data_IF_437272816115
#
_entry.id   IF_437272816115
#
_cell.length_a   1.000
_cell.length_b   1.000
_cell.length_c   1.000
_cell.angle_alpha   90.00
_cell.angle_beta   90.00
_cell.angle_gamma   90.00
#
_symmetry.space_group_name_H-M   'P 1'
#
loop_
_entity.id
_entity.type
_entity.pdbx_description
1 polymer ?
#
# COMPACT_ATOMS: atom_id res chain seq x y z
N UNK A 1 1.41 -0.34 -42.91
CA UNK A 1 2.15 -1.84 -41.92
C UNK A 1 3.14 -1.34 -40.90
N UNK A 2 4.31 -0.60 -41.62
CA UNK A 2 5.21 0.01 -40.39
C UNK A 2 4.68 1.04 -39.51
N UNK A 3 3.62 1.78 -39.76
CA UNK A 3 3.39 2.37 -39.05
C UNK A 3 2.65 1.67 -37.84
N UNK A 4 1.93 1.28 -37.97
CA UNK A 4 1.09 0.13 -36.92
C UNK A 4 2.33 -0.73 -36.02
N UNK A 5 2.55 -0.96 -36.48
CA UNK A 5 4.25 -1.73 -35.77
C UNK A 5 5.01 -1.02 -34.74
N UNK A 6 4.95 0.27 -35.42
CA UNK A 6 5.23 1.26 -34.14
C UNK A 6 4.30 1.89 -33.43
N UNK A 7 3.23 1.38 -33.62
CA UNK A 7 2.19 1.96 -32.68
C UNK A 7 1.93 0.72 -31.31
N UNK A 8 2.17 -0.18 -32.47
CA UNK A 8 2.13 -1.53 -30.89
C UNK A 8 3.54 -1.99 -31.07
N UNK A 9 4.87 -1.58 -31.14
CA UNK A 9 5.87 -1.14 -30.17
C UNK A 9 5.85 -0.38 -28.87
N UNK A 10 5.10 1.23 -29.04
CA UNK A 10 4.97 2.44 -27.93
C UNK A 10 4.17 1.32 -27.14
N UNK A 11 2.74 0.37 -27.13
CA UNK A 11 2.14 0.02 -26.18
C UNK A 11 2.37 -1.16 -25.93
N UNK A 12 3.87 -1.91 -26.16
CA UNK A 12 4.27 -2.64 -25.40
C UNK A 12 5.10 -1.92 -24.28
N UNK A 13 5.54 -1.23 -24.67
CA UNK A 13 6.74 -0.23 -23.42
C UNK A 13 5.95 0.64 -22.55
N UNK A 14 5.16 -0.08 -21.12
CA UNK A 14 5.03 0.81 -20.32
C UNK A 14 6.22 1.44 -19.56
N UNK A 15 6.35 2.35 -19.35
CA UNK A 15 7.87 3.02 -18.86
C UNK A 15 7.16 3.02 -16.82
N UNK A 16 7.37 2.32 -16.17
CA UNK A 16 6.98 2.57 -14.87
C UNK A 16 8.05 2.80 -14.06
N UNK A 17 8.10 4.23 -13.58
CA UNK A 17 9.03 4.75 -12.86
C UNK A 17 9.23 4.07 -11.23
N UNK A 18 9.88 3.22 -11.56
CA UNK A 18 9.97 2.22 -9.90
C UNK A 18 11.00 3.34 -8.71
N UNK A 19 10.24 3.76 -7.74
CA UNK A 19 11.23 4.86 -6.56
C UNK A 19 12.11 3.88 -6.01
N UNK A 20 13.74 4.05 -6.24
CA UNK A 20 14.98 3.14 -5.01
C UNK A 20 14.03 3.29 -3.68
N UNK A 21 14.51 1.88 -3.37
CA UNK A 21 14.44 1.70 -2.04
C UNK A 21 15.88 2.38 -1.25
N UNK A 22 15.87 3.61 -0.56
CA UNK A 22 16.66 3.81 0.82
C UNK A 22 17.38 2.36 1.46
N UNK A 23 18.89 2.25 1.23
CA UNK A 23 19.53 1.31 1.84
C UNK A 23 19.45 1.26 3.33
N UNK A 24 20.04 0.64 3.90
CA UNK A 24 19.93 0.58 5.58
C UNK A 24 21.53 1.38 5.88
N UNK A 25 21.52 1.66 7.01
CA UNK A 25 22.13 2.86 7.96
C UNK A 25 22.67 1.60 9.08
N UNK A 26 23.66 1.30 9.18
CA UNK A 26 24.20 0.53 10.56
C UNK A 26 25.14 1.34 11.24
N UNK A 27 25.40 1.03 12.70
CA UNK A 27 26.56 0.99 13.63
C UNK A 27 27.42 0.35 12.72
N UNK A 28 28.60 0.52 14.18
CA UNK A 28 29.79 0.22 13.81
C UNK A 28 30.02 -1.28 14.67
N UNK A 29 29.14 -1.26 15.24
CA UNK A 29 28.51 -2.90 15.58
C UNK A 29 27.55 -3.48 14.87
N UNK A 30 27.14 -2.82 13.63
CA UNK A 30 26.19 -3.24 12.95
C UNK A 30 25.05 -3.63 13.31
N UNK A 31 24.47 -2.47 14.28
CA UNK A 31 23.60 -2.34 14.75
C UNK A 31 22.47 -1.85 13.66
N UNK A 32 21.02 -1.66 13.64
CA UNK A 32 20.44 -1.16 12.61
C UNK A 32 19.63 0.34 13.02
N UNK A 33 20.46 1.64 12.19
CA UNK A 33 20.27 2.72 12.67
C UNK A 33 19.18 3.21 12.23
N UNK A 34 19.12 3.02 10.67
CA UNK A 34 17.64 3.37 10.15
C UNK A 34 17.58 2.16 8.58
N UNK A 35 16.45 1.93 8.13
CA UNK A 35 16.05 1.15 7.42
C UNK A 35 14.83 1.43 7.01
N UNK A 36 14.63 0.74 5.79
CA UNK A 36 13.47 0.97 4.76
C UNK A 36 12.53 -0.12 5.36
N UNK A 37 11.25 0.31 5.47
CA UNK A 37 9.96 -0.50 5.41
C UNK A 37 9.29 -0.35 4.68
N UNK A 38 8.40 -1.39 3.86
CA UNK A 38 7.09 -0.85 3.11
C UNK A 38 5.82 -1.07 4.38
N UNK A 39 5.13 0.08 3.82
CA UNK A 39 3.79 0.11 4.42
C UNK A 39 2.87 0.08 3.52
N UNK A 40 1.55 0.09 3.36
CA UNK A 40 0.91 0.25 2.30
C UNK A 40 -0.77 0.71 2.86
N UNK A 41 -0.79 1.35 1.86
CA UNK A 41 -2.46 1.89 1.94
C UNK A 41 -3.50 0.97 1.28
N UNK A 42 -4.33 0.52 1.95
CA UNK A 42 -5.81 -0.72 0.82
C UNK A 42 -6.47 0.32 0.53
N UNK A 43 -6.94 0.01 -0.67
CA UNK A 43 -7.99 0.39 -1.45
C UNK A 43 -9.42 -0.83 -1.80
N UNK A 44 -10.20 -0.63 -2.58
CA UNK A 44 -10.74 -1.09 -3.07
C UNK A 44 -11.64 -0.69 -4.86
N UNK A 45 -11.99 -1.12 -5.57
CA UNK A 45 -11.84 -1.08 -6.41
C UNK A 45 -13.53 -2.13 -6.92
N UNK A 46 -14.61 -0.76 -6.58
CA UNK A 46 -15.98 -1.71 -6.82
C UNK A 46 -16.31 -1.65 -8.29
N UNK A 47 -15.87 -1.01 -8.79
CA UNK A 47 -16.35 -1.07 -9.79
C UNK A 47 -15.56 -2.17 -11.04
N UNK A 48 -14.44 -2.60 -10.68
CA UNK A 48 -13.92 -4.39 -11.35
C UNK A 48 -14.75 -5.08 -10.81
N UNK A 49 -15.17 -4.99 -9.34
CA UNK A 49 -15.68 -6.25 -8.55
C UNK A 49 -17.27 -6.06 -9.28
N UNK A 50 -17.59 -5.01 -10.10
CA UNK A 50 -19.12 -5.49 -10.60
C UNK A 50 -18.94 -5.85 -11.63
N UNK A 51 -17.91 -5.22 -12.61
CA UNK A 51 -17.27 -5.77 -14.09
C UNK A 51 -17.59 -7.39 -13.99
N UNK A 52 -16.22 -7.64 -13.29
CA UNK A 52 -16.41 -9.19 -12.86
C UNK A 52 -17.56 -10.28 -12.79
N UNK A 53 -18.49 -9.56 -12.32
CA UNK A 53 -19.80 -9.99 -12.05
C UNK A 53 -19.72 -11.03 -10.13
N UNK A 54 -18.59 -10.81 -9.80
CA UNK A 54 -18.41 -11.12 -8.69
C UNK A 54 -19.37 -10.57 -7.40
N UNK A 55 -20.62 -9.78 -7.69
CA UNK A 55 -21.15 -9.01 -7.15
C UNK A 55 -21.90 -9.73 -5.62
N UNK A 56 -22.28 -11.14 -6.19
CA UNK A 56 -23.05 -12.14 -5.36
C UNK A 56 -22.52 -12.83 -4.70
N UNK A 57 -20.80 -12.92 -5.10
CA UNK A 57 -19.91 -13.49 -3.90
C UNK A 57 -19.27 -12.20 -3.11
N UNK A 58 -19.57 -11.36 -3.44
CA UNK A 58 -19.16 -9.67 -2.43
C UNK A 58 -20.39 -9.97 -1.48
N UNK A 59 -21.65 -9.65 -1.83
CA UNK A 59 -22.93 -10.23 -1.15
C UNK A 59 -22.73 -11.19 -0.20
N UNK A 60 -22.55 -12.45 -0.26
CA UNK A 60 -22.57 -13.64 0.37
C UNK A 60 -21.39 -13.49 1.37
N UNK A 61 -19.99 -12.54 0.77
CA UNK A 61 -19.17 -12.50 2.37
C UNK A 61 -18.94 -11.72 3.07
N UNK A 62 -19.71 -10.17 2.79
CA UNK A 62 -19.90 -9.16 3.23
C UNK A 62 -19.48 -9.01 4.89
N UNK A 63 -20.31 -9.77 5.31
CA UNK A 63 -20.54 -10.39 6.70
C UNK A 63 -18.97 -10.43 7.17
N UNK A 64 -18.67 -11.96 6.44
CA UNK A 64 -17.47 -12.28 6.82
C UNK A 64 -16.50 -11.73 6.61
N UNK A 65 -16.15 -10.56 5.81
CA UNK A 65 -15.22 -9.48 5.54
C UNK A 65 -15.36 -8.46 6.72
N UNK A 66 -15.93 -8.18 7.24
CA UNK A 66 -16.54 -7.12 7.94
C UNK A 66 -15.95 -7.53 9.30
N UNK A 67 -15.85 -9.04 9.68
CA UNK A 67 -16.08 -9.23 10.57
C UNK A 67 -14.14 -9.50 10.62
N UNK A 68 -13.80 -9.88 9.90
CA UNK A 68 -12.60 -10.30 9.74
C UNK A 68 -11.41 -8.99 9.79
N UNK A 69 -11.99 -7.72 9.13
CA UNK A 69 -11.60 -6.38 9.51
C UNK A 69 -11.68 -5.95 10.30
N UNK A 70 -12.74 -5.83 11.27
CA UNK A 70 -12.92 -5.82 12.65
C UNK A 70 -11.82 -6.45 13.53
N UNK A 71 -11.53 -7.57 13.49
CA UNK A 71 -11.08 -8.53 14.12
C UNK A 71 -9.16 -7.91 13.74
N UNK A 72 -8.95 -7.68 12.87
CA UNK A 72 -7.55 -7.19 12.40
C UNK A 72 -7.59 -5.36 13.01
N UNK A 73 -8.45 -4.95 12.85
CA UNK A 73 -8.70 -3.26 13.09
C UNK A 73 -9.57 -3.27 14.23
N UNK A 74 -9.87 -3.29 15.18
CA UNK A 74 -10.24 -3.19 16.83
C UNK A 74 -10.79 -1.86 16.75
N UNK A 75 -10.42 -1.43 15.90
CA UNK A 75 -10.57 0.30 16.06
C UNK A 75 -11.94 0.90 15.77
N UNK A 76 -12.29 0.03 14.83
CA UNK A 76 -13.37 0.00 14.32
C UNK A 76 -14.42 -0.81 14.52
N UNK A 77 -16.09 -0.68 14.08
CA UNK A 77 -16.69 -2.13 14.52
C UNK A 77 -17.01 -2.72 13.14
N UNK A 78 -17.57 -3.69 13.24
CA UNK A 78 -18.08 -4.57 11.91
C UNK A 78 -18.90 -3.95 11.15
N UNK A 79 -20.14 -3.41 11.77
CA UNK A 79 -21.20 -2.57 11.55
C UNK A 79 -20.59 -1.52 10.51
N UNK A 80 -19.98 -0.32 11.43
CA UNK A 80 -18.95 0.78 10.67
C UNK A 80 -18.43 0.48 9.28
N UNK A 81 -17.58 -1.10 9.37
CA UNK A 81 -16.84 -1.27 8.00
C UNK A 81 -17.94 -1.35 7.50
N UNK A 82 -19.31 -2.19 7.31
CA UNK A 82 -20.40 -2.60 6.69
C UNK A 82 -20.71 -1.04 5.64
N UNK A 83 -21.03 -0.25 6.87
CA UNK A 83 -21.83 0.94 6.26
C UNK A 83 -20.80 1.68 5.39
N UNK A 84 -19.65 1.72 5.64
CA UNK A 84 -18.03 2.47 4.77
C UNK A 84 -18.04 1.29 3.28
N UNK A 85 -18.08 0.29 3.75
CA UNK A 85 -18.01 -0.30 2.09
C UNK A 85 -19.36 -0.66 1.44
N UNK A 86 -20.62 -0.61 1.78
CA UNK A 86 -21.85 -0.59 1.15
C UNK A 86 -21.66 0.93 0.92
N UNK A 87 -21.74 2.41 1.17
CA UNK A 87 -21.29 3.65 1.16
C UNK A 87 -20.10 3.85 -0.68
N UNK A 88 -19.10 2.83 -0.25
CA UNK A 88 -17.93 2.81 -1.88
C UNK A 88 -19.05 2.04 -3.23
N UNK A 89 -19.24 0.97 -2.57
CA UNK A 89 -19.75 -0.23 -3.72
C UNK A 89 -21.13 1.00 -4.06
N UNK A 90 -21.88 1.66 -3.52
CA UNK A 90 -23.34 2.55 -4.18
C UNK A 90 -22.38 3.66 -4.84
N UNK A 91 -21.36 4.08 -4.65
CA UNK A 91 -20.88 4.97 -5.80
C UNK A 91 -19.90 4.37 -6.51
N UNK A 92 -19.60 3.05 -6.70
CA UNK A 92 -18.78 2.04 -7.76
C UNK A 92 -17.63 2.69 -7.86
N UNK A 93 -16.74 3.34 -6.60
CA UNK A 93 -15.49 3.86 -6.60
C UNK A 93 -14.56 3.08 -6.87
N UNK A 94 -13.68 3.26 -7.65
CA UNK A 94 -12.62 2.90 -8.42
C UNK A 94 -11.45 2.76 -7.68
N UNK A 95 -11.12 4.00 -6.11
CA UNK A 95 -10.28 3.90 -5.52
C UNK A 95 -10.85 4.43 -4.06
N UNK A 96 -11.60 3.25 -3.65
CA UNK A 96 -12.06 3.77 -2.06
C UNK A 96 -11.05 3.09 -0.63
N UNK A 97 -10.78 4.41 -0.37
CA UNK A 97 -10.05 3.55 1.01
C UNK A 97 -10.52 2.55 1.64
N UNK A 98 -10.07 1.66 1.99
CA UNK A 98 -10.78 1.03 3.25
C UNK A 98 -9.81 1.34 4.56
N UNK A 99 -8.95 1.75 5.01
CA UNK A 99 -8.62 2.02 5.82
C UNK A 99 -7.27 3.37 6.00
N UNK A 100 -7.71 4.20 7.10
CA UNK A 100 -7.64 5.34 6.52
C UNK A 100 -5.80 5.78 7.27
N UNK A 101 -4.84 4.72 7.91
CA UNK A 101 -3.80 5.02 8.13
C UNK A 101 -3.16 3.82 7.17
N UNK A 102 -1.64 3.95 7.38
CA UNK A 102 -0.85 2.61 6.38
C UNK A 102 -0.76 1.40 7.16
N UNK A 103 -0.37 0.14 6.94
CA UNK A 103 -0.45 -0.78 7.44
C UNK A 103 0.98 -1.23 7.03
N UNK A 104 1.61 -2.34 7.68
CA UNK A 104 2.76 -3.06 7.80
C UNK A 104 2.37 -4.23 6.69
N UNK A 105 3.28 -5.13 6.50
CA UNK A 105 3.24 -6.46 5.62
C UNK A 105 2.10 -7.56 6.23
N UNK A 106 2.59 -7.64 7.25
CA UNK A 106 1.77 -8.45 8.46
C UNK A 106 0.41 -7.96 8.12
N UNK A 107 0.11 -7.04 8.66
CA UNK A 107 -1.85 -6.92 8.70
C UNK A 107 -2.12 -6.41 6.93
N UNK A 108 -1.11 -5.96 6.17
CA UNK A 108 -1.49 -6.34 4.55
C UNK A 108 -1.53 -7.91 3.73
N UNK A 109 -1.10 -9.05 4.64
CA UNK A 109 -1.04 -10.10 4.41
C UNK A 109 -2.26 -10.67 5.22
N UNK A 110 -2.60 -10.38 6.30
CA UNK A 110 -4.00 -10.71 6.47
C UNK A 110 -5.26 -9.79 5.91
N UNK A 111 -5.28 -9.26 5.65
CA UNK A 111 -6.17 -8.24 5.20
C UNK A 111 -6.69 -9.28 3.75
N UNK A 112 -5.38 -9.35 3.15
CA UNK A 112 -5.31 -9.91 2.11
C UNK A 112 -5.47 -11.52 2.05
N UNK A 113 -5.84 -12.18 3.27
CA UNK A 113 -6.67 -13.51 3.18
C UNK A 113 -8.02 -13.62 3.30
N UNK A 114 -8.31 -12.62 3.80
CA UNK A 114 -10.07 -12.34 3.97
C UNK A 114 -10.74 -12.77 2.21
N UNK A 115 -12.02 -13.08 2.66
CA UNK A 115 -12.86 -13.94 1.51
C UNK A 115 -12.77 -12.59 0.48
N UNK A 116 -12.79 -12.97 -0.64
CA UNK A 116 -12.92 -11.78 -2.32
C UNK A 116 -11.43 -11.41 -2.12
N UNK A 117 -11.24 -10.43 -1.55
CA UNK A 117 -9.43 -9.84 -0.94
C UNK A 117 -8.64 -10.80 -1.62
N UNK A 118 -8.60 -12.26 -1.81
CA UNK A 118 -7.81 -12.91 -2.05
C UNK A 118 -7.68 -13.61 -3.18
N UNK A 119 -8.79 -13.10 -4.58
CA UNK A 119 -8.87 -13.03 -5.59
C UNK A 119 -7.84 -12.36 -6.29
N UNK A 120 -7.41 -12.45 -7.55
CA UNK A 120 -6.81 -11.28 -8.18
C UNK A 120 -7.06 -10.04 -8.31
N UNK A 121 -6.69 -9.38 -8.63
CA UNK A 121 -6.64 -7.85 -8.34
C UNK A 121 -8.30 -7.27 -9.37
N UNK A 122 -8.18 -7.93 -11.04
CA UNK A 122 -9.29 -7.64 -11.52
C UNK A 122 -10.82 -7.83 -11.25
N UNK A 123 -10.74 -9.55 -10.06
CA UNK A 123 -11.51 -10.16 -9.39
C UNK A 123 -12.19 -9.66 -8.71
N UNK A 124 -11.08 -9.33 -7.48
CA UNK A 124 -11.29 -8.69 -6.34
C UNK A 124 -12.04 -7.21 -6.38
N UNK A 125 -11.03 -6.41 -6.95
CA UNK A 125 -11.18 -4.95 -7.22
C UNK A 125 -10.32 -4.68 -5.67
N UNK A 126 -9.24 -5.22 -4.89
CA UNK A 126 -8.56 -5.37 -4.00
C UNK A 126 -7.68 -4.97 -4.87
N UNK A 127 -6.71 -3.65 -4.23
CA UNK A 127 -5.25 -3.18 -4.08
C UNK A 127 -4.63 -2.64 -3.78
N UNK A 128 -3.79 -1.97 -3.19
CA UNK A 128 -2.64 -1.41 -2.68
C UNK A 128 -1.76 -0.58 -3.13
N UNK A 129 -1.35 0.78 -2.71
CA UNK A 129 -0.50 1.52 -2.80
C UNK A 129 0.46 1.06 -1.55
N UNK A 130 2.07 0.77 -2.46
CA UNK A 130 3.09 0.76 -1.35
C UNK A 130 3.54 2.00 -1.30
N UNK A 131 4.10 2.24 0.29
CA UNK A 131 4.91 3.38 0.66
C UNK A 131 5.63 2.82 1.72
N UNK A 132 7.24 3.87 1.40
CA UNK A 132 8.72 3.16 2.14
C UNK A 132 9.00 4.50 3.35
N UNK A 133 8.63 3.57 4.52
CA UNK A 133 8.55 4.21 5.77
C UNK A 133 10.24 4.13 6.35
N UNK A 134 10.82 5.25 6.88
CA UNK A 134 11.94 5.06 7.16
C UNK A 134 11.92 5.05 8.67
N UNK A 135 12.12 3.71 8.91
CA UNK A 135 12.21 3.20 10.73
C UNK A 135 13.61 4.19 11.35
N UNK A 136 13.60 4.46 12.72
CA UNK A 136 14.75 4.46 13.48
C UNK A 136 14.60 3.79 14.87
N UNK A 137 14.96 2.62 14.90
CA UNK A 137 14.45 1.48 15.64
C UNK A 137 14.79 1.82 17.24
N UNK A 138 16.29 2.98 17.35
CA UNK A 138 16.35 3.55 17.87
C UNK A 138 16.63 5.01 18.69
N UNK A 139 15.11 5.63 18.13
CA UNK A 139 14.82 6.68 18.09
C UNK A 139 15.82 7.99 17.78
N UNK A 140 15.71 8.62 18.75
CA UNK A 140 16.89 9.84 18.09
C UNK A 140 18.31 9.76 18.28
N UNK A 141 18.75 8.45 18.40
CA UNK A 141 19.86 8.48 18.85
C UNK A 141 20.61 8.71 17.72
N UNK A 142 21.92 9.14 17.63
CA UNK A 142 22.71 10.08 16.56
C UNK A 142 22.03 10.56 15.65
N UNK A 143 20.55 11.22 16.01
CA UNK A 143 19.68 11.79 14.79
C UNK A 143 20.15 13.09 13.96
N UNK A 144 21.45 13.45 14.58
CA UNK A 144 22.32 14.57 13.85
C UNK A 144 22.52 14.48 12.29
N UNK A 145 23.67 13.16 13.07
CA UNK A 145 24.86 12.08 11.93
C UNK A 145 23.94 11.15 11.25
N UNK A 146 22.65 10.93 11.69
CA UNK A 146 22.12 9.66 10.17
C UNK A 146 21.28 10.67 9.58
N UNK A 147 20.70 11.98 10.01
CA UNK A 147 19.64 12.92 9.42
C UNK A 147 18.50 12.33 9.39
N UNK A 148 17.66 13.26 8.85
CA UNK A 148 16.07 12.95 9.06
C UNK A 148 15.38 13.44 7.61
N UNK A 149 14.12 12.18 7.31
CA UNK A 149 13.85 12.56 6.03
C UNK A 149 12.57 13.36 6.52
N UNK A 150 12.10 14.51 5.68
CA UNK A 150 11.18 15.72 5.60
C UNK A 150 9.87 15.45 4.64
N UNK A 151 8.71 15.10 4.95
CA UNK A 151 7.58 15.65 4.39
C UNK A 151 7.14 14.58 3.34
N UNK A 152 6.18 14.45 2.36
CA UNK A 152 5.33 13.95 1.66
C UNK A 152 6.75 13.58 0.26
N UNK A 153 7.91 14.41 0.05
CA UNK A 153 8.63 14.00 -1.10
C UNK A 153 9.93 13.11 -0.19
N UNK A 154 9.88 12.14 0.56
CA UNK A 154 11.10 11.72 1.04
C UNK A 154 12.48 12.68 1.00
N UNK A 155 12.33 13.69 1.14
CA UNK A 155 13.76 14.23 1.10
C UNK A 155 14.39 14.30 2.46
N UNK A 156 15.75 14.08 2.10
CA UNK A 156 16.60 14.28 3.25
C UNK A 156 17.45 15.61 3.34
N UNK A 157 17.54 16.15 4.57
CA UNK A 157 17.74 17.45 4.71
C UNK A 157 19.18 17.42 5.24
N UNK A 158 19.83 16.61 6.07
CA UNK A 158 21.07 16.73 6.76
C UNK A 158 21.51 15.39 6.99
N UNK A 159 22.62 15.19 7.44
CA UNK A 159 23.43 13.56 7.83
C UNK A 159 23.73 12.96 7.01
N UNK A 160 23.69 11.67 7.36
CA UNK A 160 23.67 10.40 6.18
C UNK A 160 22.57 10.11 5.10
N UNK A 161 22.00 10.30 5.62
CA UNK A 161 20.80 10.48 4.51
C UNK A 161 20.83 11.51 3.77
N UNK A 162 20.96 13.05 3.96
CA UNK A 162 21.13 13.53 2.89
C UNK A 162 22.76 13.17 1.87
N UNK A 163 23.66 13.13 2.55
CA UNK A 163 25.16 12.55 1.96
C UNK A 163 24.63 11.28 0.74
N UNK A 164 24.38 10.90 1.35
CA UNK A 164 23.51 9.49 0.04
C UNK A 164 22.36 9.64 -0.69
N UNK A 165 21.67 10.82 -0.95
CA UNK A 165 20.26 10.56 -1.56
C UNK A 165 20.44 10.78 -3.01
N UNK A 166 21.52 10.51 -3.62
CA UNK A 166 21.81 10.93 -4.34
C UNK A 166 22.42 9.58 -5.44
N UNK A 167 22.65 8.59 -4.68
CA UNK A 167 23.34 7.60 -5.33
C UNK A 167 21.87 6.24 -4.96
#
# INVERSE_FOLDING_TARGET
RDYWLKVADRVKKDSVSVKPMRGNILSCDEQLMASTLPEYKLYMDFNALYEAKNDSLWTAKLDSICNGLHNIFPEKSAASFRRHLEEGRNKLSRHWLLWDKRVDYNTFTEVRALPVFRLPKFKSGFHTEEYNARQRPYGSLAGRTVGDMYGAKDTARFGLELSYDSI
#
